data_IF_390508013191
#
_entry.id   IF_390508013191
#
_cell.length_a   1.000
_cell.length_b   1.000
_cell.length_c   1.000
_cell.angle_alpha   90.00
_cell.angle_beta   90.00
_cell.angle_gamma   90.00
#
_symmetry.space_group_name_H-M   'P 1'
#
loop_
_entity.id
_entity.type
_entity.pdbx_description
1 polymer ?
#
# COMPACT_ATOMS: atom_id res chain seq x y z
N UNK A 1 16.92 3.33 4.52
CA UNK A 1 16.30 2.21 4.54
C UNK A 1 16.78 1.59 5.90
N UNK A 2 15.31 1.78 7.20
CA UNK A 2 15.67 1.49 8.22
C UNK A 2 17.02 0.51 8.76
N UNK A 3 17.68 0.90 9.81
CA UNK A 3 18.32 -0.06 10.32
C UNK A 3 18.02 -1.33 10.23
N UNK A 4 18.16 -2.80 10.11
CA UNK A 4 17.46 -3.77 11.01
C UNK A 4 17.35 -4.48 12.33
N UNK A 5 18.97 -3.36 13.35
CA UNK A 5 18.95 -3.24 14.62
C UNK A 5 18.14 -2.63 15.36
N UNK A 6 17.24 -1.60 14.77
CA UNK A 6 15.93 -0.55 15.31
C UNK A 6 14.79 -1.55 15.31
N UNK A 7 14.51 -2.38 14.11
CA UNK A 7 13.27 -2.99 13.55
C UNK A 7 13.55 -4.32 15.21
N UNK A 8 14.62 -5.31 15.00
CA UNK A 8 14.81 -6.19 15.87
C UNK A 8 14.54 -5.42 17.51
N UNK A 9 15.43 -4.57 17.53
CA UNK A 9 15.42 -4.13 18.77
C UNK A 9 13.49 -3.51 19.37
N UNK A 10 12.98 -3.04 18.21
CA UNK A 10 11.37 -2.49 18.70
C UNK A 10 10.79 -3.83 19.04
N UNK A 11 11.02 -4.65 17.82
CA UNK A 11 10.67 -6.00 18.28
C UNK A 11 10.64 -6.75 19.66
N UNK A 12 11.60 -6.55 20.12
CA UNK A 12 12.64 -7.29 21.33
C UNK A 12 13.03 -8.29 20.94
N UNK A 13 13.48 -8.54 19.52
CA UNK A 13 14.64 -9.73 18.93
C UNK A 13 16.04 -9.12 19.46
N UNK A 14 16.48 -8.00 19.18
CA UNK A 14 17.76 -7.42 19.11
C UNK A 14 18.36 -6.38 20.55
N UNK A 15 19.07 -5.67 20.08
CA UNK A 15 19.40 -5.02 21.46
C UNK A 15 19.62 -3.31 21.38
N UNK A 16 19.60 -2.36 21.64
CA UNK A 16 20.25 -1.00 21.76
C UNK A 16 21.85 -0.70 21.34
N UNK A 17 21.89 0.52 20.89
CA UNK A 17 23.27 0.44 20.87
C UNK A 17 24.33 0.44 21.66
N UNK A 18 23.51 0.67 23.00
CA UNK A 18 24.74 0.47 24.17
C UNK A 18 24.24 -1.15 24.78
N UNK A 19 23.80 -2.29 23.71
CA UNK A 19 24.32 -3.27 24.36
C UNK A 19 22.78 -3.62 24.91
N UNK A 20 21.58 -2.31 25.28
CA UNK A 20 20.54 -2.93 26.60
C UNK A 20 19.11 -4.01 25.32
N UNK A 21 18.62 -4.91 26.02
CA UNK A 21 17.40 -5.29 25.50
C UNK A 21 16.12 -4.36 25.87
N UNK A 22 15.08 -4.04 25.21
CA UNK A 22 13.97 -3.97 25.63
C UNK A 22 13.60 -4.53 27.19
N UNK A 23 13.38 -5.87 27.04
CA UNK A 23 13.34 -6.12 28.37
C UNK A 23 14.35 -5.89 29.77
N UNK A 24 15.60 -5.57 29.55
CA UNK A 24 16.32 -5.22 30.71
C UNK A 24 15.98 -3.23 30.82
N UNK A 25 15.48 -2.72 29.94
CA UNK A 25 14.92 -1.26 29.90
C UNK A 25 13.98 -1.76 30.88
N UNK A 26 13.26 -2.26 30.45
CA UNK A 26 11.51 -2.39 31.05
C UNK A 26 11.90 -2.89 32.95
N UNK A 27 13.26 -3.24 33.26
CA UNK A 27 13.62 -3.36 34.48
C UNK A 27 14.04 -2.78 35.05
N UNK A 28 14.62 -1.90 34.59
CA UNK A 28 15.08 -0.35 35.53
C UNK A 28 14.47 -0.20 36.87
N UNK A 29 15.31 0.15 37.48
CA UNK A 29 14.47 1.23 39.19
C UNK A 29 14.48 2.28 38.49
N UNK A 30 13.77 3.25 39.58
CA UNK A 30 13.20 4.25 39.27
C UNK A 30 14.42 5.53 39.00
N UNK A 31 15.73 5.14 39.25
CA UNK A 31 16.90 6.23 39.64
C UNK A 31 17.10 6.12 38.49
N UNK A 32 17.59 4.66 37.83
CA UNK A 32 18.16 4.42 37.08
C UNK A 32 17.36 5.04 35.30
N UNK A 33 15.83 4.75 35.69
CA UNK A 33 15.11 5.75 34.62
C UNK A 33 14.99 7.24 34.61
N UNK A 34 15.24 8.07 35.88
CA UNK A 34 15.58 9.59 35.75
C UNK A 34 17.39 9.64 35.34
N UNK A 35 17.94 8.89 35.54
CA UNK A 35 19.57 9.41 35.17
C UNK A 35 19.92 9.18 33.78
N UNK A 36 19.22 7.75 33.12
CA UNK A 36 19.68 7.57 31.75
C UNK A 36 18.78 7.98 30.93
N UNK A 37 19.32 8.66 29.79
CA UNK A 37 18.02 9.18 28.65
C UNK A 37 18.70 8.91 27.59
N UNK A 38 19.39 7.60 27.31
CA UNK A 38 19.69 7.26 26.11
C UNK A 38 18.95 6.32 25.13
N UNK A 39 18.32 5.29 26.63
CA UNK A 39 16.49 4.40 25.83
C UNK A 39 16.10 5.10 25.11
N UNK A 40 15.75 6.04 25.58
CA UNK A 40 14.12 6.75 25.29
C UNK A 40 14.42 6.75 23.65
N UNK A 41 15.38 7.10 23.29
CA UNK A 41 15.41 7.66 21.70
C UNK A 41 15.12 6.16 20.99
N UNK A 42 15.36 5.28 21.50
CA UNK A 42 15.56 3.62 20.58
C UNK A 42 13.99 2.97 21.27
N UNK A 43 13.88 3.32 22.06
CA UNK A 43 12.54 2.43 23.14
C UNK A 43 10.87 3.66 22.14
N UNK A 44 11.24 5.01 21.91
CA UNK A 44 10.62 5.60 21.34
C UNK A 44 11.17 6.36 19.84
N UNK A 45 11.85 5.77 18.76
CA UNK A 45 12.24 6.89 17.92
C UNK A 45 11.22 7.57 16.85
N UNK A 46 12.00 8.76 16.73
CA UNK A 46 10.76 9.96 15.56
C UNK A 46 11.37 10.42 14.74
N UNK A 47 10.62 10.89 13.76
CA UNK A 47 11.25 11.34 12.47
C UNK A 47 11.66 12.80 12.62
N UNK A 48 12.21 13.13 13.73
CA UNK A 48 13.20 14.28 14.64
C UNK A 48 14.46 13.87 15.00
N UNK A 49 15.45 14.69 14.44
CA UNK A 49 16.81 14.28 15.47
C UNK A 49 16.71 14.70 16.34
N UNK A 50 17.24 14.60 17.40
CA UNK A 50 17.52 14.50 19.38
C UNK A 50 19.04 15.61 19.34
N UNK A 51 18.36 16.86 19.68
CA UNK A 51 19.25 17.85 19.97
C UNK A 51 20.27 17.27 21.06
N UNK A 52 19.86 16.38 21.65
CA UNK A 52 20.80 15.81 22.99
C UNK A 52 21.71 14.74 22.97
N UNK A 53 21.13 13.82 22.13
CA UNK A 53 21.73 12.70 21.47
C UNK A 53 21.73 12.31 20.09
N UNK A 54 22.57 12.49 19.10
CA UNK A 54 22.42 12.48 17.52
C UNK A 54 22.49 11.19 17.46
N UNK A 55 22.99 10.55 18.04
CA UNK A 55 23.15 8.68 17.68
C UNK A 55 22.12 7.80 17.74
N UNK A 56 20.89 8.58 18.25
CA UNK A 56 19.74 7.99 18.69
C UNK A 56 19.22 7.62 16.65
N UNK A 57 18.53 6.49 16.39
CA UNK A 57 17.27 6.37 14.97
C UNK A 57 16.52 7.39 15.42
N UNK A 58 16.17 7.86 13.54
CA UNK A 58 16.09 8.64 13.22
C UNK A 58 14.72 8.23 11.99
N UNK A 59 13.36 8.31 12.34
CA UNK A 59 12.73 7.59 11.47
C UNK A 59 12.61 8.20 9.88
N UNK A 60 12.84 7.24 9.05
CA UNK A 60 12.30 8.02 7.75
C UNK A 60 11.09 7.81 7.03
N UNK A 61 10.76 8.41 6.03
CA UNK A 61 8.83 8.18 5.95
C UNK A 61 9.00 6.38 5.72
N UNK A 62 9.89 6.05 5.06
CA UNK A 62 9.73 4.39 4.50
C UNK A 62 9.66 3.64 5.88
N UNK A 63 10.17 4.44 7.10
CA UNK A 63 10.44 3.42 7.76
C UNK A 63 8.77 2.96 8.74
N UNK A 64 8.38 4.36 8.82
CA UNK A 64 7.34 4.33 9.17
C UNK A 64 6.02 3.55 8.42
N UNK A 65 5.89 3.30 7.38
CA UNK A 65 5.17 2.35 6.65
C UNK A 65 5.56 0.70 7.33
N UNK A 66 7.17 1.02 7.24
CA UNK A 66 7.58 -0.79 7.95
C UNK A 66 6.86 -1.16 9.33
N UNK A 67 7.08 0.19 10.34
CA UNK A 67 6.66 -0.29 11.40
C UNK A 67 5.52 -0.39 11.75
N UNK A 68 4.85 0.66 10.83
CA UNK A 68 2.90 0.81 11.76
C UNK A 68 2.66 -0.41 11.25
N UNK A 69 2.64 -1.28 10.64
CA UNK A 69 2.07 -2.59 10.25
C UNK A 69 2.66 -3.91 11.08
N UNK A 70 3.92 -3.56 11.97
CA UNK A 70 4.19 -4.78 13.27
C UNK A 70 3.60 -4.98 14.73
N UNK A 71 3.22 -6.27 14.33
CA UNK A 71 2.01 -6.13 15.60
C UNK A 71 2.92 -6.45 16.96
N UNK A 72 3.76 -6.97 16.92
CA UNK A 72 4.95 -6.71 17.39
C UNK A 72 5.42 -5.89 18.74
N UNK A 73 5.94 -4.64 17.61
CA UNK A 73 6.39 -3.64 17.81
C UNK A 73 4.80 -3.01 18.29
N UNK A 74 3.93 -2.63 17.92
CA UNK A 74 2.58 -2.09 18.52
C UNK A 74 2.53 -2.87 19.79
N UNK A 75 2.56 -3.49 20.24
CA UNK A 75 2.64 -4.34 21.39
C UNK A 75 3.79 -3.74 22.29
N UNK A 76 4.85 -3.72 21.94
CA UNK A 76 5.55 -3.33 22.57
C UNK A 76 5.99 -1.57 22.92
N UNK A 77 5.14 -1.23 22.15
CA UNK A 77 5.07 0.57 22.28
C UNK A 77 3.99 0.56 23.69
N UNK A 78 2.89 0.07 23.29
CA UNK A 78 1.88 -0.03 24.25
C UNK A 78 2.50 -0.88 25.91
N UNK A 79 3.05 -1.51 25.94
CA UNK A 79 4.11 -2.19 27.10
C UNK A 79 5.23 -0.81 27.94
N UNK A 80 5.80 0.08 26.62
CA UNK A 80 6.82 0.50 27.55
C UNK A 80 5.70 2.02 27.79
N UNK A 81 4.54 2.37 26.95
CA UNK A 81 3.50 3.38 27.36
C UNK A 81 3.75 3.30 28.49
N UNK A 82 2.73 2.22 29.25
CA UNK A 82 2.27 1.56 30.94
C UNK A 82 3.62 1.32 31.76
N UNK A 83 4.63 0.98 31.01
CA UNK A 83 6.08 0.97 31.70
C UNK A 83 6.67 2.99 32.07
N UNK A 84 6.35 3.61 31.56
CA UNK A 84 6.63 5.21 31.81
C UNK A 84 5.64 5.74 32.29
N UNK A 85 4.22 5.46 32.09
CA UNK A 85 3.38 6.23 32.96
C UNK A 85 3.64 5.38 34.44
N UNK A 86 3.83 4.07 34.10
CA UNK A 86 4.16 3.93 35.98
C UNK A 86 5.07 4.35 36.67
N UNK A 87 6.48 4.54 35.96
CA UNK A 87 7.21 5.32 36.60
C UNK A 87 6.95 7.07 37.06
N UNK A 88 6.29 7.67 35.72
CA UNK A 88 5.84 9.19 36.34
C UNK A 88 5.15 9.07 37.83
N UNK A 89 4.24 7.87 37.38
CA UNK A 89 3.31 8.04 39.21
C UNK A 89 3.62 7.92 40.02
N UNK A 90 4.68 7.36 40.41
CA UNK A 90 5.79 7.16 41.56
C UNK A 90 6.99 8.01 41.80
N UNK A 91 6.96 8.87 40.53
CA UNK A 91 7.88 9.81 40.82
C UNK A 91 7.68 11.44 40.46
N UNK A 92 7.41 12.55 41.51
CA UNK A 92 6.55 13.53 41.10
C UNK A 92 7.28 14.34 40.87
N UNK A 93 8.73 14.71 40.95
CA UNK A 93 9.59 15.82 40.21
C UNK A 93 9.62 15.80 38.99
N UNK A 94 9.06 15.90 38.28
CA UNK A 94 8.72 15.97 36.86
C UNK A 94 8.19 17.28 36.41
N UNK A 95 7.07 16.64 37.46
CA UNK A 95 5.66 17.91 37.65
C UNK A 95 6.35 19.11 38.23
N UNK A 96 7.40 19.89 37.47
CA UNK A 96 8.05 21.19 37.58
C UNK A 96 8.30 21.61 35.92
N UNK A 97 8.56 23.17 36.40
CA UNK A 97 8.56 23.82 34.36
C UNK A 97 9.67 23.36 34.16
N UNK A 98 9.69 23.08 32.74
CA UNK A 98 11.23 22.71 32.33
C UNK A 98 11.64 21.50 32.53
N UNK A 99 11.28 20.32 33.23
CA UNK A 99 11.87 19.29 33.47
C UNK A 99 12.13 18.51 31.99
N UNK A 100 13.08 18.07 32.24
CA UNK A 100 13.64 16.83 31.13
C UNK A 100 12.39 16.01 30.92
N UNK A 101 11.81 15.28 31.62
CA UNK A 101 10.85 14.36 31.38
C UNK A 101 9.87 14.79 30.45
N UNK A 102 9.57 16.52 30.33
CA UNK A 102 8.37 16.29 29.37
C UNK A 102 8.96 16.64 27.68
N UNK A 103 10.53 16.74 27.41
CA UNK A 103 10.95 16.10 26.12
C UNK A 103 10.67 14.88 26.13
N UNK A 104 11.24 14.38 27.04
CA UNK A 104 10.80 12.70 26.65
C UNK A 104 9.32 12.44 26.28
N UNK A 105 8.29 12.98 27.58
CA UNK A 105 7.02 12.74 26.97
C UNK A 105 6.71 13.15 25.76
N UNK A 106 6.98 14.14 24.86
CA UNK A 106 6.99 14.82 23.63
C UNK A 106 7.50 13.69 22.81
N UNK A 107 8.52 13.11 22.65
CA UNK A 107 9.40 12.02 21.74
C UNK A 107 7.76 10.69 21.83
N UNK A 108 8.04 10.48 23.41
CA UNK A 108 6.72 9.74 23.48
C UNK A 108 5.67 9.53 22.66
N UNK A 109 4.89 10.80 22.91
CA UNK A 109 3.88 11.17 21.83
C UNK A 109 3.76 11.35 20.18
N UNK A 110 4.76 12.19 20.18
CA UNK A 110 5.38 11.82 18.67
C UNK A 110 5.39 10.40 18.00
N UNK A 111 6.29 9.58 18.81
CA UNK A 111 6.59 8.35 17.96
C UNK A 111 5.16 7.68 18.09
N UNK A 112 4.28 7.45 19.54
CA UNK A 112 3.07 6.64 19.60
C UNK A 112 2.00 6.97 18.35
N UNK A 113 2.18 8.65 18.28
CA UNK A 113 1.07 8.92 17.11
C UNK A 113 1.74 8.67 15.51
N UNK A 114 3.25 8.45 15.48
CA UNK A 114 3.88 8.17 14.00
C UNK A 114 3.60 6.93 13.82
N UNK A 115 3.88 5.74 15.08
CA UNK A 115 3.55 4.36 15.03
C UNK A 115 2.46 3.52 15.31
N UNK A 116 2.08 3.97 15.95
CA UNK A 116 0.73 3.37 16.75
C UNK A 116 -0.78 3.99 16.26
N UNK A 117 -0.72 4.72 17.10
CA UNK A 117 -1.99 5.22 17.10
C UNK A 117 -2.54 6.69 17.44
N UNK A 118 -2.85 8.16 16.76
CA UNK A 118 -3.20 9.27 17.10
C UNK A 118 -4.17 9.31 18.89
N UNK A 119 -5.13 7.99 18.66
CA UNK A 119 -5.68 7.93 19.70
C UNK A 119 -4.91 7.30 21.14
N UNK A 120 -4.28 6.89 21.01
CA UNK A 120 -3.27 5.96 21.85
C UNK A 120 -2.14 7.06 22.11
N UNK A 121 -1.89 7.87 21.49
CA UNK A 121 -0.67 9.07 22.05
C UNK A 121 -1.69 9.98 22.47
N UNK A 122 -2.54 10.45 22.10
CA UNK A 122 -3.56 11.38 23.06
C UNK A 122 -4.11 10.84 24.22
N UNK A 123 -4.76 9.52 24.60
CA UNK A 123 -4.86 8.60 25.94
C UNK A 123 -3.59 8.86 26.70
N UNK A 124 -2.40 8.98 26.30
CA UNK A 124 -1.06 8.79 26.59
C UNK A 124 -1.20 10.02 27.23
N UNK A 125 -0.63 11.26 26.49
CA UNK A 125 -0.96 12.39 27.14
C UNK A 125 -2.09 12.90 27.59
N UNK A 126 -3.32 12.40 28.02
CA UNK A 126 -4.11 12.54 28.43
C UNK A 126 -3.41 11.94 29.97
N UNK A 127 -3.85 10.90 30.33
CA UNK A 127 -2.86 10.27 31.65
C UNK A 127 -1.87 11.31 31.99
N UNK A 128 -0.96 11.26 31.15
CA UNK A 128 0.33 12.24 32.04
C UNK A 128 -0.19 13.56 32.80
N UNK A 129 -1.17 14.45 31.84
CA UNK A 129 -1.77 15.58 32.19
C UNK A 129 -2.57 15.08 33.75
N UNK A 130 -3.18 13.96 33.81
CA UNK A 130 -3.93 13.40 34.81
C UNK A 130 -3.14 13.27 36.10
N UNK A 131 -2.06 12.72 35.87
CA UNK A 131 -1.02 12.49 37.25
C UNK A 131 -0.29 13.54 37.39
N UNK A 132 -0.73 14.77 36.65
CA UNK A 132 -0.53 16.02 37.68
C UNK A 132 -1.30 16.99 37.96
N UNK A 133 -2.56 16.92 38.44
CA UNK A 133 -3.47 17.65 38.97
C UNK A 133 -3.81 18.40 39.83
N UNK A 134 -2.83 18.06 40.65
CA UNK A 134 -2.29 19.22 41.92
C UNK A 134 -1.07 20.53 41.54
N UNK A 135 -0.88 20.30 40.21
CA UNK A 135 -0.14 21.49 39.74
C UNK A 135 -0.69 21.78 38.48
N UNK A 136 -1.89 22.04 37.97
CA UNK A 136 -1.92 22.07 36.41
C UNK A 136 -1.34 23.18 36.03
N UNK A 137 -0.81 24.26 36.43
CA UNK A 137 0.19 25.61 36.06
C UNK A 137 1.93 25.23 35.42
N UNK A 138 2.11 23.78 36.14
CA UNK A 138 3.52 23.75 35.73
C UNK A 138 3.79 23.00 34.56
N UNK A 139 2.60 22.66 33.84
CA UNK A 139 2.44 21.74 32.87
C UNK A 139 1.55 22.67 31.85
N UNK A 140 1.34 23.69 31.76
CA UNK A 140 0.59 24.90 30.91
C UNK A 140 1.62 24.89 29.49
N UNK A 141 2.78 24.95 29.55
CA UNK A 141 3.51 25.11 28.76
C UNK A 141 4.31 23.99 27.86
N UNK A 142 4.30 22.43 28.39
CA UNK A 142 4.70 21.57 27.93
C UNK A 142 3.27 20.87 27.17
N UNK A 143 2.32 20.98 28.14
CA UNK A 143 1.22 20.69 27.67
C UNK A 143 0.60 21.18 25.80
N UNK A 144 1.25 22.87 25.91
CA UNK A 144 0.53 23.17 24.45
C UNK A 144 1.81 22.49 23.08
N UNK A 145 2.91 22.63 24.03
CA UNK A 145 3.87 21.77 22.75
C UNK A 145 3.39 20.47 22.62
N UNK A 146 3.00 19.21 23.44
CA UNK A 146 3.00 18.27 23.30
C UNK A 146 1.04 17.89 22.19
N UNK A 147 0.60 18.72 22.52
CA UNK A 147 -0.50 18.90 21.37
C UNK A 147 -0.04 19.29 19.98
N UNK A 148 0.93 20.44 19.81
CA UNK A 148 1.41 20.51 18.35
C UNK A 148 2.10 19.42 17.89
N UNK A 149 3.00 18.99 19.03
CA UNK A 149 4.12 17.74 18.24
C UNK A 149 3.21 16.64 17.84
N UNK A 150 1.60 16.37 18.86
CA UNK A 150 0.69 15.44 18.22
C UNK A 150 -0.17 15.64 16.80
N UNK A 151 -0.54 17.33 16.40
CA UNK A 151 -1.10 17.51 15.29
C UNK A 151 0.05 17.25 14.34
N UNK A 152 1.37 18.05 13.97
CA UNK A 152 2.38 17.49 13.45
C UNK A 152 2.48 16.40 12.83
N UNK A 153 2.57 15.34 14.15
CA UNK A 153 2.68 13.65 14.25
C UNK A 153 1.59 12.77 13.78
N UNK A 154 0.21 13.66 13.67
CA UNK A 154 -0.65 12.78 12.82
C UNK A 154 -0.84 12.83 11.38
N UNK A 155 -0.56 14.58 11.19
CA UNK A 155 -0.55 15.20 9.72
C UNK A 155 0.58 14.20 9.04
N UNK A 156 2.00 13.98 9.39
CA UNK A 156 2.80 13.61 8.95
C UNK A 156 2.39 11.47 8.86
N UNK A 157 2.01 10.88 9.38
CA UNK A 157 1.59 9.64 9.45
C UNK A 157 -0.03 9.75 8.79
N UNK A 158 -0.62 10.65 8.44
CA UNK A 158 -1.71 10.37 7.40
C UNK A 158 -1.17 10.78 5.91
N UNK A 159 -0.23 11.48 5.77
CA UNK A 159 -0.03 11.73 4.67
C UNK A 159 1.54 10.97 3.66
N UNK A 160 1.64 10.41 4.89
CA UNK A 160 2.90 9.29 4.19
C UNK A 160 2.20 7.96 4.08
N UNK A 161 1.24 7.38 5.27
CA UNK A 161 0.04 6.44 5.31
C UNK A 161 -0.53 6.57 3.94
N UNK A 162 -0.76 7.57 3.14
CA UNK A 162 -1.44 7.84 1.96
C UNK A 162 -0.61 7.71 0.58
N UNK A 163 0.65 8.09 0.51
CA UNK A 163 1.67 8.22 0.01
C UNK A 163 1.91 6.43 -0.08
N UNK A 164 2.37 5.95 0.64
CA UNK A 164 2.79 4.33 0.88
C UNK A 164 1.31 3.41 0.36
N UNK A 165 -0.07 3.63 0.22
CA UNK A 165 -0.57 2.83 -0.03
C UNK A 165 -1.08 3.33 -1.28
N UNK A 166 -0.22 4.17 -2.17
CA UNK A 166 -0.58 4.56 -3.40
C UNK A 166 0.56 4.51 -4.37
N UNK A 167 1.53 3.95 -3.88
CA UNK A 167 2.82 3.77 -4.63
C UNK A 167 2.95 1.92 -4.27
N UNK A 168 2.31 1.52 -2.99
CA UNK A 168 2.04 0.05 -3.02
C UNK A 168 0.98 -0.53 -3.80
N UNK A 169 -0.06 -0.01 -4.58
CA UNK A 169 -0.82 -0.16 -5.25
C UNK A 169 -0.32 -0.73 -6.41
N UNK A 170 0.56 0.55 -7.00
CA UNK A 170 1.13 0.28 -8.67
C UNK A 170 2.71 -1.01 -8.40
N UNK A 171 3.15 -1.09 -7.31
CA UNK A 171 4.40 -1.52 -7.18
C UNK A 171 3.33 -3.53 -6.90
N UNK A 172 2.34 -3.46 -6.33
CA UNK A 172 1.67 -4.20 -5.80
C UNK A 172 0.96 -5.44 -7.00
N UNK A 173 0.44 -4.25 -8.25
CA UNK A 173 0.25 -4.64 -9.43
C UNK A 173 1.40 -5.48 -9.85
N UNK A 174 3.05 -4.96 -10.34
CA UNK A 174 3.89 -5.28 -10.87
C UNK A 174 4.19 -6.65 -10.13
N UNK A 175 4.32 -6.86 -8.96
CA UNK A 175 4.79 -7.73 -8.38
C UNK A 175 3.82 -9.12 -8.86
N UNK A 176 2.27 -8.97 -8.42
CA UNK A 176 1.06 -9.80 -8.53
C UNK A 176 1.71 -10.41 -10.58
N UNK A 177 1.74 -9.12 -11.40
CA UNK A 177 1.99 -9.87 -12.45
C UNK A 177 3.24 -10.73 -12.36
N UNK A 178 4.31 -10.44 -12.34
CA UNK A 178 5.30 -10.93 -12.20
C UNK A 178 5.27 -12.43 -11.34
N UNK A 179 4.88 -12.40 -10.17
CA UNK A 179 4.70 -13.72 -9.35
C UNK A 179 3.66 -14.51 -10.04
N UNK A 180 2.53 -14.18 -11.01
CA UNK A 180 1.72 -14.71 -11.84
C UNK A 180 1.94 -15.07 -12.78
N UNK A 181 2.71 -14.24 -13.50
CA UNK A 181 2.94 -14.96 -15.13
C UNK A 181 3.36 -17.05 -15.11
N UNK A 182 4.39 -16.72 -14.56
CA UNK A 182 4.83 -18.38 -14.48
C UNK A 182 3.97 -19.34 -14.58
N UNK A 183 2.99 -19.43 -14.42
CA UNK A 183 2.05 -20.28 -13.59
C UNK A 183 0.60 -19.79 -13.97
N UNK A 184 0.32 -19.18 -14.88
CA UNK A 184 -0.48 -18.75 -16.02
C UNK A 184 -0.93 -19.79 -16.68
N UNK A 185 -2.15 -19.85 -16.88
CA UNK A 185 -3.13 -21.05 -17.78
C UNK A 185 -2.84 -22.64 -17.12
N UNK A 186 -2.07 -22.30 -16.08
CA UNK A 186 -1.76 -23.98 -15.19
C UNK A 186 -3.07 -24.02 -14.23
N UNK A 187 -3.51 -25.50 -14.31
CA UNK A 187 -4.69 -25.91 -13.79
C UNK A 187 -4.15 -25.62 -12.47
N UNK A 188 -5.19 -25.41 -11.81
CA UNK A 188 -5.03 -25.22 -9.85
C UNK A 188 -4.67 -26.78 -9.46
N UNK A 189 -3.37 -26.42 -8.91
CA UNK A 189 -2.92 -27.49 -7.62
C UNK A 189 -2.19 -28.69 -9.22
N UNK A 190 -2.13 -28.09 -10.22
CA UNK A 190 -1.10 -29.06 -11.20
C UNK A 190 0.60 -28.82 -11.28
N UNK A 191 1.11 -27.08 -10.42
CA UNK A 191 2.17 -27.42 -10.33
C UNK A 191 2.58 -26.57 -9.14
N UNK A 192 3.78 -26.85 -8.90
CA UNK A 192 4.43 -26.61 -7.67
C UNK A 192 4.22 -25.25 -7.45
N UNK A 193 3.80 -25.22 -5.76
CA UNK A 193 3.17 -23.70 -4.93
C UNK A 193 3.72 -22.75 -5.31
N UNK A 194 3.57 -21.45 -5.65
CA UNK A 194 4.50 -20.56 -5.65
C UNK A 194 4.65 -19.75 -5.02
N UNK A 195 5.92 -19.78 -4.59
CA UNK A 195 6.26 -19.13 -2.90
C UNK A 195 7.17 -17.82 -2.89
N UNK A 196 7.56 -18.07 -4.26
CA UNK A 196 8.91 -16.73 -4.61
C UNK A 196 8.63 -16.22 -6.13
N UNK A 197 8.94 -15.31 -6.72
CA UNK A 197 9.41 -15.04 -8.25
C UNK A 197 10.08 -16.35 -8.57
N UNK A 198 9.93 -16.55 -10.18
CA UNK A 198 10.55 -17.80 -11.18
C UNK A 198 10.46 -17.11 -12.08
N UNK A 199 11.28 -17.66 -13.20
CA UNK A 199 11.26 -17.44 -14.20
C UNK A 199 9.77 -17.97 -14.95
N UNK A 200 9.80 -17.35 -15.90
CA UNK A 200 8.78 -17.78 -16.79
C UNK A 200 8.99 -18.63 -18.20
N UNK A 201 8.81 -19.82 -18.76
CA UNK A 201 9.08 -20.73 -19.74
C UNK A 201 8.20 -20.55 -20.87
N UNK A 202 7.25 -19.61 -20.22
CA UNK A 202 5.98 -19.58 -21.75
C UNK A 202 6.64 -18.18 -22.63
N UNK A 203 7.57 -17.04 -22.30
CA UNK A 203 7.52 -15.91 -22.49
C UNK A 203 9.16 -15.59 -22.53
N UNK A 204 9.79 -16.82 -21.50
CA UNK A 204 11.04 -16.46 -21.41
C UNK A 204 11.38 -15.18 -20.74
N UNK A 205 10.81 -15.24 -19.67
CA UNK A 205 11.23 -13.92 -18.74
C UNK A 205 11.81 -14.52 -17.49
N UNK A 206 12.88 -13.46 -17.06
CA UNK A 206 13.92 -13.76 -15.83
C UNK A 206 13.25 -13.74 -14.60
N UNK A 207 13.30 -14.38 -13.67
CA UNK A 207 12.61 -14.03 -12.38
C UNK A 207 12.45 -12.54 -11.85
N UNK A 208 11.08 -12.10 -11.60
CA UNK A 208 10.81 -10.67 -11.41
C UNK A 208 10.40 -9.91 -12.53
N UNK A 209 10.57 -10.34 -13.92
CA UNK A 209 10.14 -9.93 -14.80
C UNK A 209 8.82 -10.18 -15.19
N UNK A 210 8.02 -8.58 -14.99
CA UNK A 210 6.23 -8.04 -15.16
C UNK A 210 6.01 -8.26 -16.98
N UNK A 211 4.67 -8.59 -17.18
CA UNK A 211 4.11 -8.99 -18.41
C UNK A 211 3.39 -7.00 -18.93
N UNK A 212 2.74 -7.44 -19.85
CA UNK A 212 1.90 -6.22 -20.31
C UNK A 212 0.97 -5.79 -19.73
N UNK A 213 0.91 -5.98 -18.35
CA UNK A 213 -0.26 -5.24 -16.96
C UNK A 213 0.91 -4.44 -16.61
N UNK A 214 1.95 -4.57 -16.30
CA UNK A 214 2.36 -3.54 -15.89
C UNK A 214 3.25 -2.77 -16.67
N UNK A 215 3.03 -3.05 -17.88
CA UNK A 215 3.84 -1.81 -19.53
C UNK A 215 2.56 -1.37 -19.86
N UNK A 216 1.72 -1.53 -19.69
CA UNK A 216 0.40 -0.59 -20.16
C UNK A 216 0.01 0.24 -19.12
N UNK A 217 0.29 -0.23 -17.75
CA UNK A 217 0.35 0.64 -16.49
C UNK A 217 1.14 1.91 -16.46
N UNK A 218 2.12 1.30 -16.80
CA UNK A 218 3.47 2.19 -17.42
C UNK A 218 3.12 3.10 -18.34
N UNK A 219 2.23 2.90 -19.33
CA UNK A 219 2.05 3.45 -20.81
C UNK A 219 1.19 4.53 -20.29
N UNK A 220 0.11 4.13 -19.35
CA UNK A 220 -1.21 4.97 -19.25
C UNK A 220 -1.07 5.88 -18.15
N UNK A 221 0.37 6.00 -17.03
CA UNK A 221 0.92 6.50 -16.17
C UNK A 221 1.46 7.59 -16.57
N UNK A 222 2.29 7.46 -17.92
CA UNK A 222 2.88 8.58 -18.56
C UNK A 222 1.92 9.58 -19.69
N UNK A 223 0.72 8.81 -20.07
CA UNK A 223 -0.11 9.49 -20.22
C UNK A 223 -0.78 10.32 -19.69
N UNK A 224 -1.28 9.90 -18.13
CA UNK A 224 -1.69 11.15 -17.00
C UNK A 224 -0.84 11.58 -16.50
N UNK A 225 0.08 11.61 -16.44
CA UNK A 225 1.28 12.98 -16.45
C UNK A 225 1.08 14.00 -17.58
N UNK A 226 0.85 13.53 -18.85
CA UNK A 226 1.06 14.45 -19.69
C UNK A 226 -0.62 14.83 -19.71
N UNK A 227 -1.73 14.54 -19.70
CA UNK A 227 -3.04 14.51 -19.41
C UNK A 227 -3.55 13.98 -18.31
N UNK A 228 -4.29 15.04 -17.45
CA UNK A 228 -4.52 14.41 -16.17
C UNK A 228 -6.00 13.49 -16.44
N UNK A 229 -6.77 14.22 -17.36
CA UNK A 229 -8.14 13.46 -18.27
C UNK A 229 -8.15 12.14 -18.98
N UNK A 230 -6.87 11.77 -19.09
CA UNK A 230 -6.49 11.06 -20.17
C UNK A 230 -7.06 11.71 -21.88
N UNK A 231 -5.63 11.72 -22.57
CA UNK A 231 -6.27 12.08 -23.86
C UNK A 231 -6.24 10.44 -25.04
N UNK A 232 -7.26 9.70 -25.10
CA UNK A 232 -7.25 8.67 -25.85
C UNK A 232 -6.58 8.34 -26.96
N UNK A 233 -5.62 9.55 -27.68
CA UNK A 233 -5.12 9.59 -28.96
C UNK A 233 -3.82 9.21 -28.36
N UNK A 234 -2.93 10.11 -26.80
CA UNK A 234 -1.60 9.78 -26.83
C UNK A 234 -1.48 8.61 -25.98
N UNK A 235 -2.69 7.94 -25.08
CA UNK A 235 -2.70 6.78 -24.40
C UNK A 235 -2.45 5.22 -25.91
N UNK A 236 -3.13 5.48 -26.89
CA UNK A 236 -2.90 4.96 -27.83
C UNK A 236 -1.66 4.53 -28.74
N UNK A 237 -1.00 5.63 -28.91
CA UNK A 237 0.14 6.05 -29.45
C UNK A 237 1.28 5.23 -28.43
N UNK A 238 1.25 5.62 -27.15
CA UNK A 238 1.92 4.63 -26.45
C UNK A 238 1.90 3.29 -26.44
N UNK A 239 0.54 2.75 -26.16
CA UNK A 239 0.19 1.63 -26.18
C UNK A 239 0.92 0.66 -27.70
N UNK A 240 0.58 1.56 -28.81
CA UNK A 240 1.38 1.26 -30.03
C UNK A 240 2.76 0.97 -29.82
N UNK A 241 3.69 1.87 -29.29
CA UNK A 241 5.21 1.93 -29.32
C UNK A 241 5.56 1.09 -28.06
N UNK A 242 4.86 0.70 -27.30
CA UNK A 242 5.32 -0.34 -26.48
C UNK A 242 4.55 -1.78 -27.53
N UNK A 243 3.74 -1.85 -27.92
CA UNK A 243 3.62 -3.40 -29.13
C UNK A 243 4.19 -3.35 -29.88
N UNK A 244 4.62 -2.20 -30.37
CA UNK A 244 5.32 -2.36 -32.23
C UNK A 244 6.78 -2.14 -31.48
N UNK A 245 7.45 -0.82 -30.61
CA UNK A 245 8.94 -0.97 -30.07
C UNK A 245 9.34 -1.42 -29.13
N UNK A 246 8.77 -1.85 -28.04
CA UNK A 246 8.94 -2.46 -26.81
C UNK A 246 9.51 -1.59 -25.51
N UNK A 247 8.69 -0.26 -25.52
CA UNK A 247 8.52 0.74 -24.85
C UNK A 247 7.93 -0.04 -23.72
N UNK A 248 8.54 0.75 -22.50
CA UNK A 248 7.57 0.10 -21.36
C UNK A 248 7.56 -1.58 -20.99
N UNK A 249 8.52 -1.97 -21.74
CA UNK A 249 9.02 -3.36 -21.29
C UNK A 249 9.58 -4.14 -20.15
N UNK A 250 9.26 -5.07 -19.76
CA UNK A 250 10.34 -5.51 -18.66
C UNK A 250 11.56 -5.55 -19.36
N UNK A 251 11.79 -6.60 -20.15
CA UNK A 251 12.79 -7.04 -21.18
C UNK A 251 13.55 -6.74 -22.22
N UNK A 252 12.72 -5.67 -22.56
CA UNK A 252 12.80 -5.37 -24.02
C UNK A 252 11.77 -5.73 -25.17
N UNK A 253 11.21 -7.01 -24.86
CA UNK A 253 10.20 -7.43 -25.65
C UNK A 253 9.18 -7.59 -24.95
N UNK A 254 7.74 -7.13 -25.98
CA UNK A 254 6.53 -7.16 -25.73
C UNK A 254 5.70 -8.74 -25.76
N UNK A 255 4.95 -9.01 -24.60
CA UNK A 255 4.78 -10.24 -23.92
C UNK A 255 3.28 -10.25 -23.33
N UNK A 256 2.19 -11.30 -23.51
CA UNK A 256 1.00 -10.98 -23.39
C UNK A 256 -0.02 -10.47 -23.82
N UNK A 257 0.13 -9.38 -24.94
CA UNK A 257 -1.14 -8.85 -25.38
C UNK A 257 -2.13 -9.77 -25.47
N UNK A 258 -3.20 -8.85 -25.26
CA UNK A 258 -4.54 -10.02 -25.35
C UNK A 258 -5.18 -9.55 -26.56
N UNK A 259 -6.27 -10.38 -26.95
CA UNK A 259 -6.73 -10.42 -28.17
C UNK A 259 -7.52 -9.07 -28.71
N UNK A 260 -8.18 -8.78 -27.66
CA UNK A 260 -9.10 -7.38 -27.17
C UNK A 260 -8.29 -5.91 -27.64
N UNK A 261 -7.07 -5.91 -27.01
CA UNK A 261 -5.94 -4.88 -26.99
C UNK A 261 -5.90 -4.73 -28.37
N UNK A 262 -4.86 -5.94 -28.93
CA UNK A 262 -4.66 -6.01 -30.36
C UNK A 262 -5.33 -5.22 -31.24
N UNK A 263 -6.79 -6.19 -30.99
CA UNK A 263 -7.95 -5.40 -32.30
C UNK A 263 -8.24 -4.18 -31.57
N UNK A 264 -8.02 -3.51 -30.72
CA UNK A 264 -8.08 -2.28 -30.81
C UNK A 264 -6.98 -1.32 -31.19
N UNK A 265 -5.45 -1.63 -30.63
CA UNK A 265 -4.18 -0.95 -31.77
C UNK A 265 -4.85 -1.33 -33.17
N UNK A 266 -4.88 -1.96 -33.66
CA UNK A 266 -5.20 -2.26 -35.42
C UNK A 266 -6.08 -1.23 -35.61
N UNK A 267 -7.46 -1.69 -34.98
CA UNK A 267 -8.38 -0.37 -35.40
C UNK A 267 -7.72 1.15 -34.97
N UNK A 268 -7.22 1.49 -33.89
CA UNK A 268 -6.68 2.72 -33.88
C UNK A 268 -5.71 2.73 -35.13
N UNK A 269 -4.91 2.46 -35.98
CA UNK A 269 -3.53 2.46 -36.73
C UNK A 269 -4.48 2.72 -38.05
N UNK A 270 -5.53 1.77 -38.30
CA UNK A 270 -6.22 1.70 -39.78
C UNK A 270 -7.02 2.46 -39.65
N UNK A 271 -8.22 3.51 -38.96
CA UNK A 271 -9.15 3.90 -38.84
C UNK A 271 -9.06 5.06 -37.96
N UNK A 272 -8.03 5.29 -37.03
CA UNK A 272 -8.24 6.37 -35.99
C UNK A 272 -9.39 6.29 -34.78
N UNK A 273 -9.64 4.87 -34.75
CA UNK A 273 -11.07 4.51 -33.59
C UNK A 273 -10.28 4.69 -32.41
N UNK A 274 -10.76 5.58 -31.36
CA UNK A 274 -9.93 6.09 -30.08
C UNK A 274 -11.04 5.69 -29.26
N UNK A 275 -11.91 4.19 -29.40
CA UNK A 275 -12.72 3.73 -28.57
C UNK A 275 -12.30 2.13 -29.28
N UNK A 276 -12.98 1.19 -28.52
CA UNK A 276 -13.19 -0.01 -28.79
C UNK A 276 -14.50 -0.17 -29.23
N UNK A 277 -14.41 -0.70 -30.66
CA UNK A 277 -15.77 -1.18 -31.61
C UNK A 277 -16.16 -2.40 -31.09
N UNK A 278 -17.86 -2.12 -30.85
CA UNK A 278 -19.12 -3.17 -30.65
C UNK A 278 -18.03 -4.44 -31.61
N UNK A 279 -18.18 -5.77 -30.88
CA UNK A 279 -17.73 -6.94 -32.18
C UNK A 279 -18.99 -7.95 -31.82
N UNK A 280 -18.59 -9.12 -32.91
CA UNK A 280 -19.88 -10.34 -32.21
C UNK A 280 -19.71 -11.28 -31.37
N UNK A 281 -18.74 -10.91 -30.33
CA UNK A 281 -18.06 -11.69 -29.14
C UNK A 281 -18.17 -10.80 -27.98
N UNK A 282 -18.44 -11.47 -27.15
CA UNK A 282 -18.21 -10.07 -25.56
C UNK A 282 -17.11 -10.35 -25.31
N UNK A 283 -16.94 -8.65 -25.77
CA UNK A 283 -14.87 -8.48 -24.31
C UNK A 283 -15.27 -8.21 -23.23
N UNK A 284 -15.79 -9.19 -22.35
CA UNK A 284 -16.14 -8.89 -20.95
C UNK A 284 -14.59 -9.07 -20.02
N UNK A 285 -13.81 -9.67 -20.82
CA UNK A 285 -12.36 -9.97 -20.06
C UNK A 285 -11.95 -8.86 -19.09
N UNK A 286 -10.59 -9.29 -18.68
CA UNK A 286 -9.82 -8.44 -17.20
C UNK A 286 -9.33 -7.36 -17.40
N UNK A 287 -9.08 -7.51 -19.28
CA UNK A 287 -7.56 -6.46 -19.50
C UNK A 287 -7.55 -4.82 -19.45
N UNK A 288 -8.99 -4.41 -18.95
CA UNK A 288 -8.82 -3.15 -18.24
C UNK A 288 -8.37 -3.11 -16.59
N UNK A 289 -8.80 -3.63 -16.23
CA UNK A 289 -8.62 -4.10 -14.40
C UNK A 289 -7.70 -4.06 -13.90
N UNK A 290 -6.87 -4.83 -14.83
CA UNK A 290 -5.29 -5.05 -14.77
C UNK A 290 -4.18 -4.31 -14.31
N UNK A 291 -4.26 -3.10 -15.32
CA UNK A 291 -4.06 -1.88 -15.50
C UNK A 291 -4.15 -0.16 -14.53
N UNK A 292 -5.51 -0.72 -13.66
CA UNK A 292 -5.78 0.52 -13.20
C UNK A 292 -5.13 1.98 -12.19
N UNK A 293 -4.23 0.87 -11.31
CA UNK A 293 -3.34 1.77 -10.47
C UNK A 293 -3.03 3.36 -10.81
N UNK A 294 -2.18 3.44 -12.07
CA UNK A 294 -2.04 4.98 -12.28
C UNK A 294 -3.25 5.89 -12.28
N UNK A 295 -4.23 5.40 -12.89
CA UNK A 295 -5.58 6.00 -12.50
C UNK A 295 -6.02 6.73 -11.26
N UNK A 296 -5.72 5.92 -10.49
CA UNK A 296 -6.55 5.69 -8.94
C UNK A 296 -5.06 6.51 -8.38
N UNK A 297 -3.97 6.88 -8.36
CA UNK A 297 -2.75 7.14 -8.04
C UNK A 297 -3.07 8.76 -8.47
N UNK A 298 -3.45 9.20 -9.37
CA UNK A 298 -3.47 10.58 -9.80
C UNK A 298 -4.89 11.23 -9.62
N UNK A 299 -5.83 10.28 -9.14
CA UNK A 299 -7.18 10.72 -8.62
C UNK A 299 -7.92 10.64 -7.47
N UNK A 300 -7.27 9.84 -6.30
CA UNK A 300 -7.64 9.39 -5.28
C UNK A 300 -8.34 10.37 -4.47
N UNK A 301 -7.80 11.56 -4.45
CA UNK A 301 -8.64 12.66 -3.81
C UNK A 301 -10.13 12.37 -4.29
N UNK A 302 -10.48 12.47 -5.26
CA UNK A 302 -11.96 12.32 -5.69
C UNK A 302 -11.89 10.94 -6.34
N UNK A 303 -12.79 10.32 -5.75
CA UNK A 303 -13.42 8.96 -6.30
C UNK A 303 -13.88 9.11 -7.51
N UNK A 304 -15.16 10.15 -7.63
CA UNK A 304 -15.57 10.41 -8.86
C UNK A 304 -15.32 10.61 -9.97
N UNK A 305 -14.18 11.21 -9.90
CA UNK A 305 -12.96 11.78 -10.81
C UNK A 305 -12.58 9.93 -11.23
N UNK A 306 -11.66 9.57 -10.26
CA UNK A 306 -10.87 8.48 -10.69
C UNK A 306 -11.59 7.08 -11.39
N UNK A 307 -13.06 7.31 -10.58
CA UNK A 307 -14.11 6.06 -11.38
C UNK A 307 -14.42 6.51 -12.91
N UNK A 308 -14.69 7.63 -13.05
CA UNK A 308 -14.85 8.30 -14.27
C UNK A 308 -14.09 7.43 -15.11
N UNK A 309 -12.73 7.90 -14.92
CA UNK A 309 -11.40 8.14 -15.71
C UNK A 309 -11.03 6.56 -15.65
N UNK A 310 -11.21 5.43 -14.96
CA UNK A 310 -11.18 4.15 -14.86
C UNK A 310 -12.15 3.60 -15.91
N UNK A 311 -13.81 4.45 -16.13
CA UNK A 311 -14.35 3.75 -17.13
C UNK A 311 -14.11 3.90 -18.62
N UNK A 312 -13.48 5.21 -18.59
CA UNK A 312 -12.88 6.13 -19.72
C UNK A 312 -11.64 5.15 -20.13
N UNK A 313 -10.97 4.90 -19.69
CA UNK A 313 -9.75 3.56 -20.11
C UNK A 313 -9.94 2.37 -20.68
N UNK A 314 -11.03 2.19 -20.29
CA UNK A 314 -11.43 0.49 -20.15
C UNK A 314 -12.44 0.56 -21.40
N UNK A 315 -12.95 1.89 -21.43
CA UNK A 315 -13.52 1.41 -23.38
C UNK A 315 -12.01 2.21 -24.51
N UNK A 316 -11.51 2.46 -24.02
CA UNK A 316 -10.66 2.29 -25.25
C UNK A 316 -9.81 0.78 -25.87
N UNK A 317 -9.92 0.13 -24.94
CA UNK A 317 -9.38 -0.96 -25.69
C UNK A 317 -11.14 -2.33 -25.54
N UNK A 318 -11.90 -2.19 -24.46
CA UNK A 318 -12.78 -2.69 -24.19
C UNK A 318 -14.19 -2.41 -24.56
N UNK A 319 -14.75 -3.22 -25.79
CA UNK A 319 -16.17 -2.72 -25.66
C UNK A 319 -17.08 -3.17 -24.88
N UNK A 320 -16.72 -3.29 -23.54
CA UNK A 320 -17.93 -3.97 -22.85
C UNK A 320 -18.33 -3.29 -21.55
N UNK A 321 -19.52 -3.25 -21.09
CA UNK A 321 -20.06 -2.32 -19.78
C UNK A 321 -19.75 -3.23 -18.27
N UNK A 322 -19.50 -4.50 -18.34
CA UNK A 322 -19.38 -5.14 -17.05
C UNK A 322 -18.01 -4.95 -16.88
N UNK A 323 -16.70 -5.27 -17.80
CA UNK A 323 -14.89 -4.32 -17.54
C UNK A 323 -15.30 -2.93 -17.37
N UNK A 324 -15.74 -2.19 -18.02
CA UNK A 324 -16.14 -0.79 -17.56
C UNK A 324 -16.54 -0.64 -16.11
N UNK A 325 -17.58 -1.49 -15.64
CA UNK A 325 -18.44 -1.33 -14.26
C UNK A 325 -16.95 -2.23 -13.22
N UNK A 326 -16.35 -3.14 -13.80
CA UNK A 326 -15.59 -3.53 -12.72
C UNK A 326 -14.20 -2.40 -12.53
N UNK A 327 -13.85 -1.96 -13.51
CA UNK A 327 -13.08 -0.40 -13.37
C UNK A 327 -13.72 0.37 -12.43
N UNK A 328 -15.06 1.08 -12.78
CA UNK A 328 -15.38 1.89 -11.83
C UNK A 328 -15.36 1.00 -10.05
N UNK A 329 -16.06 -0.19 -9.96
CA UNK A 329 -15.86 -0.66 -8.45
C UNK A 329 -14.64 -0.52 -7.69
N UNK A 330 -13.25 -1.10 -9.08
CA UNK A 330 -12.22 -0.97 -8.38
C UNK A 330 -11.04 0.08 -8.37
N UNK A 331 -11.85 1.30 -8.82
CA UNK A 331 -11.23 2.44 -8.44
C UNK A 331 -11.83 2.89 -7.20
N UNK A 332 -13.28 2.65 -7.18
CA UNK A 332 -13.23 3.25 -5.89
C UNK A 332 -13.22 2.56 -5.04
N UNK A 333 -12.61 1.33 -4.65
CA UNK A 333 -11.84 1.00 -4.10
C UNK A 333 -10.85 1.01 -3.36
N UNK A 334 -9.67 1.40 -4.48
CA UNK A 334 -8.49 1.97 -4.55
C UNK A 334 -8.33 3.29 -3.98
N UNK A 335 -9.36 4.17 -4.27
CA UNK A 335 -9.25 5.37 -3.83
C UNK A 335 -9.34 6.04 -2.34
N UNK A 336 -10.72 4.87 -2.08
CA UNK A 336 -11.06 4.67 -0.48
C UNK A 336 -9.57 4.16 0.31
N UNK A 337 -9.28 2.99 -0.01
CA UNK A 337 -8.06 2.22 0.17
C UNK A 337 -6.68 3.47 0.78
N UNK A 338 -6.29 3.88 0.04
CA UNK A 338 -5.32 5.13 -0.95
C UNK A 338 -5.93 6.01 0.34
N UNK A 339 -6.48 7.00 0.34
CA UNK A 339 -7.49 8.14 1.50
C UNK A 339 -7.47 7.49 2.95
N UNK A 340 -7.05 5.94 3.28
CA UNK A 340 -6.82 5.76 4.42
C UNK A 340 -7.95 4.65 5.16
N UNK A 341 -9.26 4.59 4.23
CA UNK A 341 -10.35 3.86 4.78
C UNK A 341 -9.77 2.27 5.24
N UNK A 342 -10.45 1.56 6.24
CA UNK A 342 -10.15 0.33 6.41
C UNK A 342 -11.03 -0.50 5.74
N UNK A 343 -10.48 -1.75 5.28
CA UNK A 343 -10.57 -3.05 4.07
C UNK A 343 -12.29 -2.78 3.99
N UNK A 344 -13.00 -2.84 5.27
CA UNK A 344 -14.83 -3.10 5.35
C UNK A 344 -15.83 -1.93 4.80
N UNK A 345 -14.90 -0.82 5.05
CA UNK A 345 -15.82 0.61 4.48
C UNK A 345 -15.25 0.88 2.82
N UNK A 346 -13.99 0.54 2.80
CA UNK A 346 -13.66 0.97 0.99
C UNK A 346 -13.95 0.30 0.44
N UNK A 347 -14.57 -1.35 0.66
CA UNK A 347 -15.54 -2.41 -0.14
C UNK A 347 -17.18 -1.24 -0.70
N UNK A 348 -16.85 0.03 0.32
CA UNK A 348 -18.60 0.42 0.00
C UNK A 348 -18.59 1.46 -1.09
N UNK A 349 -18.55 1.07 -1.95
CA UNK A 349 -18.20 2.05 -3.56
C UNK A 349 -19.87 2.78 -3.70
N UNK A 350 -19.88 3.95 -4.14
CA UNK A 350 -21.04 4.70 -4.59
C UNK A 350 -20.72 4.36 -6.20
N UNK A 351 -21.63 3.93 -6.59
CA UNK A 351 -21.79 3.65 -8.06
C UNK A 351 -21.60 4.67 -9.17
N UNK A 352 -20.52 5.01 -9.81
CA UNK A 352 -20.57 6.32 -10.85
C UNK A 352 -21.53 5.99 -12.28
N UNK A 353 -21.82 4.52 -12.40
CA UNK A 353 -22.34 4.16 -13.06
C UNK A 353 -23.76 3.19 -13.03
N UNK A 354 -24.46 2.87 -13.71
CA UNK A 354 -25.06 1.61 -13.54
C UNK A 354 -24.18 0.16 -13.63
N UNK A 355 -24.27 -0.50 -12.25
CA UNK A 355 -23.77 -1.87 -12.38
C UNK A 355 -24.58 -3.12 -13.10
N UNK A 356 -24.03 -3.74 -13.79
CA UNK A 356 -24.61 -4.51 -14.59
C UNK A 356 -24.59 -6.10 -12.97
N UNK A 357 -25.83 -7.12 -12.87
CA UNK A 357 -26.56 -7.24 -11.68
C UNK A 357 -25.08 -8.60 -11.44
N UNK A 358 -24.22 -8.91 -12.45
CA UNK A 358 -22.85 -9.84 -11.56
C UNK A 358 -21.96 -8.95 -11.15
N UNK A 359 -21.63 -7.97 -11.34
CA UNK A 359 -21.19 -7.04 -10.29
C UNK A 359 -22.00 -6.70 -8.99
N UNK A 360 -23.29 -6.39 -9.05
CA UNK A 360 -24.02 -6.10 -8.05
C UNK A 360 -23.88 -7.54 -6.87
N UNK A 361 -23.99 -8.24 -7.32
CA UNK A 361 -23.58 -9.69 -6.43
C UNK A 361 -22.16 -9.32 -5.87
N UNK A 362 -21.05 -9.56 -6.79
CA UNK A 362 -19.63 -9.15 -6.42
C UNK A 362 -19.90 -8.40 -5.25
N UNK A 363 -20.03 -6.75 -5.36
CA UNK A 363 -20.15 -6.10 -4.35
C UNK A 363 -21.22 -6.27 -2.89
N UNK A 364 -21.75 -7.21 -2.73
CA UNK A 364 -22.52 -7.89 -1.96
C UNK A 364 -21.63 -8.81 -1.03
N UNK A 365 -20.39 -8.92 -1.47
CA UNK A 365 -19.44 -9.60 -0.28
C UNK A 365 -19.36 -11.24 -0.28
N UNK A 366 -20.44 -11.96 -0.81
CA UNK A 366 -20.52 -12.89 -0.44
C UNK A 366 -19.55 -13.96 -1.31
N UNK A 367 -18.03 -13.60 -1.78
CA UNK A 367 -17.19 -13.87 -2.15
C UNK A 367 -16.56 -14.55 -0.66
N UNK A 368 -16.59 -13.60 0.46
CA UNK A 368 -16.12 -13.75 2.20
C UNK A 368 -16.21 -15.58 2.50
N UNK A 369 -16.99 -15.56 2.37
CA UNK A 369 -17.66 -17.41 2.76
C UNK A 369 -17.17 -18.19 1.79
N UNK A 370 -16.60 -18.21 0.05
CA UNK A 370 -16.20 -19.20 -0.85
C UNK A 370 -15.08 -19.70 -0.14
N UNK A 371 -15.19 -21.25 -0.04
CA UNK A 371 -14.02 -21.96 -0.30
C UNK A 371 -13.36 -21.38 -1.66
N UNK A 372 -12.01 -22.15 -1.48
CA UNK A 372 -10.61 -21.79 -2.63
C UNK A 372 -11.61 -22.47 -3.58
N UNK A 373 -11.80 -23.88 -3.36
CA UNK A 373 -12.52 -24.55 -4.56
C UNK A 373 -13.58 -23.41 -5.85
N UNK A 374 -14.25 -22.98 -5.00
CA UNK A 374 -15.58 -22.10 -5.53
C UNK A 374 -15.16 -20.81 -6.32
N UNK A 375 -13.83 -20.46 -5.64
CA UNK A 375 -13.12 -19.43 -6.59
C UNK A 375 -13.01 -19.67 -8.07
N UNK A 376 -13.37 -18.90 -8.98
CA UNK A 376 -13.28 -18.97 -10.56
C UNK A 376 -11.92 -18.09 -10.79
N UNK A 377 -11.05 -18.88 -11.66
CA UNK A 377 -9.90 -18.42 -11.82
C UNK A 377 -9.50 -18.00 -13.48
N UNK A 378 -10.66 -17.97 -13.99
CA UNK A 378 -10.58 -17.56 -15.83
C UNK A 378 -10.33 -15.90 -16.24
N UNK A 379 -9.70 -15.82 -17.24
CA UNK A 379 -10.02 -14.35 -18.03
C UNK A 379 -10.82 -13.70 -17.97
N UNK A 380 -12.15 -13.76 -17.13
CA UNK A 380 -13.16 -13.04 -17.22
C UNK A 380 -13.34 -12.16 -16.13
N UNK A 381 -13.53 -11.05 -16.64
CA UNK A 381 -13.48 -9.93 -15.58
C UNK A 381 -14.53 -10.06 -14.16
N UNK A 382 -15.19 -10.51 -14.07
CA UNK A 382 -16.15 -10.74 -12.87
C UNK A 382 -15.31 -12.05 -11.73
N UNK A 383 -14.94 -13.14 -12.80
CA UNK A 383 -14.08 -14.21 -11.58
C UNK A 383 -12.84 -13.90 -11.39
N UNK A 384 -12.05 -12.72 -12.01
CA UNK A 384 -10.88 -11.90 -11.72
C UNK A 384 -11.24 -11.12 -10.57
N UNK A 385 -12.05 -10.37 -10.96
CA UNK A 385 -12.51 -9.74 -9.45
C UNK A 385 -12.26 -10.03 -8.31
N UNK A 386 -13.67 -10.97 -8.31
CA UNK A 386 -13.85 -12.01 -7.09
C UNK A 386 -12.56 -12.56 -6.39
N UNK A 387 -11.97 -13.33 -7.55
CA UNK A 387 -10.88 -13.86 -6.61
C UNK A 387 -10.06 -13.14 -6.07
N UNK A 388 -9.78 -11.79 -6.95
CA UNK A 388 -8.55 -10.98 -5.94
C UNK A 388 -9.14 -10.73 -4.54
N UNK A 389 -10.14 -9.86 -4.74
CA UNK A 389 -11.09 -9.64 -3.59
C UNK A 389 -11.22 -10.94 -2.32
N UNK A 390 -11.20 -11.63 -3.25
CA UNK A 390 -11.37 -13.00 -2.24
C UNK A 390 -9.75 -13.28 -1.51
N UNK A 391 -9.28 -13.34 -2.51
CA UNK A 391 -7.34 -13.14 -2.36
C UNK A 391 -7.05 -12.39 -0.87
N UNK A 392 -7.13 -11.38 -0.95
CA UNK A 392 -6.67 -9.84 -0.32
C UNK A 392 -8.03 -9.97 1.11
N UNK A 393 -9.25 -9.61 0.89
CA UNK A 393 -10.46 -10.27 2.11
C UNK A 393 -10.09 -11.21 3.06
N UNK A 394 -9.24 -12.66 2.57
CA UNK A 394 -9.12 -13.57 3.18
C UNK A 394 -8.15 -13.76 4.09
N UNK A 395 -6.86 -13.03 4.09
CA UNK A 395 -5.95 -12.68 4.34
C UNK A 395 -5.42 -11.60 5.33
N UNK A 396 -4.03 -11.46 5.79
CA UNK A 396 -3.99 -10.37 6.70
C UNK A 396 -2.81 -10.16 6.52
N UNK A 397 -1.21 -10.16 5.43
CA UNK A 397 -0.37 -9.77 4.96
C UNK A 397 -0.58 -9.32 3.06
N UNK A 398 0.16 -8.19 2.61
CA UNK A 398 0.52 -8.29 0.97
C UNK A 398 0.94 -9.56 0.55
N UNK A 399 1.76 -10.27 1.53
CA UNK A 399 2.76 -11.42 0.99
C UNK A 399 1.44 -12.61 0.77
N UNK A 400 1.13 -12.22 2.01
CA UNK A 400 -0.09 -13.85 2.16
C UNK A 400 -1.05 -13.44 0.90
N UNK A 401 -1.94 -12.34 0.78
CA UNK A 401 -2.87 -11.77 -0.39
C UNK A 401 -2.17 -12.45 -1.96
N UNK A 402 -0.77 -11.72 -2.33
CA UNK A 402 -0.25 -12.17 -3.07
C UNK A 402 -0.08 -13.99 -3.75
N UNK A 403 0.33 -14.74 -2.91
CA UNK A 403 0.72 -15.95 -2.92
C UNK A 403 -0.76 -16.59 -3.16
N UNK A 404 -1.78 -16.80 -2.24
CA UNK A 404 -3.03 -16.53 -2.43
C UNK A 404 -3.68 -16.52 -3.40
N UNK A 405 -3.90 -15.70 -4.52
CA UNK A 405 -4.36 -14.96 -5.33
C UNK A 405 -3.16 -16.14 -6.96
N UNK A 406 -2.09 -16.11 -6.96
CA UNK A 406 -1.33 -16.45 -7.79
C UNK A 406 -1.36 -18.65 -8.14
N UNK A 407 -1.73 -18.91 -6.85
CA UNK A 407 -1.85 -19.84 -6.60
C UNK A 407 -3.06 -20.85 -6.89
N UNK A 408 -4.26 -19.77 -7.47
CA UNK A 408 -5.30 -20.27 -8.00
C UNK A 408 -5.28 -20.58 -9.38
N UNK A 409 -4.39 -21.01 -9.96
CA UNK A 409 -3.76 -20.92 -11.07
C UNK A 409 -4.98 -20.40 -12.31
N UNK A 410 -5.09 -21.18 -14.17
CA UNK A 410 -5.96 -20.24 -14.88
C UNK A 410 -5.10 -18.67 -14.75
N UNK A 411 -5.60 -17.71 -15.20
CA UNK A 411 -5.83 -16.52 -15.14
C UNK A 411 -4.43 -15.92 -13.71
N UNK A 412 -3.70 -16.19 -13.64
CA UNK A 412 -3.18 -16.56 -12.16
C UNK A 412 -2.08 -15.17 -12.32
N UNK A 413 -2.13 -14.30 -13.33
CA UNK A 413 -1.30 -12.92 -13.80
C UNK A 413 -2.09 -11.93 -12.98
N UNK A 414 -2.80 -12.14 -14.13
CA UNK A 414 -4.16 -10.87 -13.63
C UNK A 414 -4.70 -11.10 -12.72
N UNK A 415 -5.03 -12.18 -11.93
CA UNK A 415 -5.29 -12.18 -10.10
C UNK A 415 -4.41 -11.47 -9.73
N UNK A 416 -3.53 -12.29 -9.96
CA UNK A 416 -2.14 -11.76 -9.09
C UNK A 416 -2.12 -10.08 -9.40
N UNK A 417 -2.12 -9.35 -10.71
CA UNK A 417 -1.92 -7.77 -10.39
C UNK A 417 -3.64 -7.12 -10.13
N UNK A 418 -4.59 -7.88 -10.17
CA UNK A 418 -5.56 -6.91 -9.31
C UNK A 418 -5.45 -7.24 -7.77
N UNK A 419 -5.07 -8.56 -7.53
CA UNK A 419 -5.12 -8.43 -5.88
C UNK A 419 -3.62 -7.56 -5.60
N UNK A 420 -2.61 -7.21 -6.13
CA UNK A 420 -1.49 -6.88 -5.56
C UNK A 420 -1.88 -5.20 -5.86
N UNK A 421 -2.76 -4.99 -6.57
CA UNK A 421 -3.37 -3.27 -6.47
C UNK A 421 -4.12 -2.74 -5.26
N UNK A 422 -4.78 -4.31 -5.12
CA UNK A 422 -5.51 -4.05 -3.57
C UNK A 422 -5.05 -3.96 -2.89
N UNK A 423 -4.46 -5.35 -2.39
CA UNK A 423 -3.23 -5.73 -1.30
C UNK A 423 -2.21 -4.22 -0.95
N UNK A 424 -1.65 -3.95 -2.24
CA UNK A 424 -0.99 -2.75 -2.06
C UNK A 424 -1.12 -1.60 -1.57
N UNK A 425 -2.21 -1.00 -1.71
CA UNK A 425 -3.22 -0.21 -1.02
C UNK A 425 -3.50 -0.26 -0.19
N UNK A 426 -4.24 -1.61 0.37
CA UNK A 426 -4.38 -1.81 1.93
C UNK A 426 -3.44 -2.17 2.84
N UNK A 427 -2.03 -2.58 2.59
CA UNK A 427 -1.17 -2.68 3.30
C UNK A 427 -0.23 -1.56 3.09
N UNK A 428 0.20 -1.22 2.09
CA UNK A 428 1.27 0.01 1.61
C UNK A 428 2.57 -0.88 0.94
N UNK A 429 3.12 0.03 0.35
CA UNK A 429 4.56 -0.31 -0.21
C UNK A 429 5.51 -0.72 0.72
N UNK A 430 5.76 -0.19 2.16
CA UNK A 430 6.38 -0.62 3.00
C UNK A 430 6.02 -2.22 3.38
N UNK A 431 4.63 -2.33 3.39
CA UNK A 431 4.39 -4.02 3.43
C UNK A 431 4.69 -5.11 2.55
N UNK A 432 5.31 -4.61 1.91
CA UNK A 432 6.19 -5.94 0.31
C UNK A 432 7.36 -6.25 0.69
N UNK A 433 7.49 -7.32 0.79
CA UNK A 433 8.86 -7.89 1.59
C UNK A 433 10.07 -7.54 0.30
N UNK A 434 10.88 -7.68 0.79
CA UNK A 434 12.31 -7.08 0.68
C UNK A 434 13.15 -7.49 -0.31
N UNK A 435 12.55 -8.80 0.14
CA UNK A 435 13.43 -9.52 -1.28
C UNK A 435 12.36 -9.70 -2.67
N UNK A 436 11.28 -8.94 -2.72
CA UNK A 436 10.45 -8.99 -3.68
C UNK A 436 10.68 -7.78 -4.38
N UNK A 437 10.62 -6.60 -3.54
CA UNK A 437 11.02 -5.09 -3.93
C UNK A 437 12.45 -5.25 -4.82
N UNK A 438 13.60 -5.95 -3.97
CA UNK A 438 14.85 -5.71 -4.62
C UNK A 438 14.88 -7.05 -6.16
N UNK A 439 13.78 -8.09 -5.92
CA UNK A 439 14.11 -8.36 -7.56
C UNK A 439 13.29 -7.91 -8.43
N UNK A 440 12.32 -7.42 -8.45
CA UNK A 440 11.53 -6.78 -9.06
C UNK A 440 12.25 -5.86 -10.08
N UNK A 441 11.91 -6.30 -11.56
CA UNK A 441 12.78 -5.82 -12.57
C UNK A 441 11.83 -4.61 -12.69
N UNK A 442 13.04 -3.58 -13.27
CA UNK A 442 12.91 -2.11 -12.91
C UNK A 442 11.88 -1.05 -11.75
N UNK A 443 11.76 -1.93 -10.94
CA UNK A 443 11.85 -1.30 -9.25
C UNK A 443 11.33 0.19 -9.43
N UNK A 444 12.83 0.56 -9.78
CA UNK A 444 12.70 2.00 -9.77
C UNK A 444 12.00 2.69 -10.33
N UNK A 445 12.39 2.58 -12.12
CA UNK A 445 11.20 3.44 -12.62
C UNK A 445 9.55 3.31 -12.34
N UNK A 446 8.77 2.64 -11.70
CA UNK A 446 7.79 2.00 -11.46
C UNK A 446 8.02 3.13 -10.07
N UNK A 447 8.70 2.82 -9.38
CA UNK A 447 8.61 3.64 -8.11
C UNK A 447 8.74 5.39 -8.45
N UNK A 448 9.25 5.82 -9.62
CA UNK A 448 9.35 7.10 -9.41
C UNK A 448 8.27 7.50 -10.09
N UNK A 449 7.74 6.97 -11.41
CA UNK A 449 6.22 7.45 -11.86
C UNK A 449 5.56 7.26 -10.77
N UNK A 450 5.26 6.45 -9.94
CA UNK A 450 4.39 6.08 -9.14
C UNK A 450 4.06 7.49 -8.29
N UNK A 451 5.36 7.70 -7.56
CA UNK A 451 5.65 8.90 -6.95
C UNK A 451 5.45 10.08 -7.91
N UNK A 452 5.36 10.28 -8.62
CA UNK A 452 5.01 11.68 -9.65
C UNK A 452 3.44 11.60 -9.84
N UNK A 453 2.81 10.40 -10.07
CA UNK A 453 1.75 10.18 -9.99
C UNK A 453 0.77 10.95 -8.46
N UNK A 454 1.25 10.45 -8.04
CA UNK A 454 1.01 10.93 -6.77
C UNK A 454 0.71 12.39 -6.15
N UNK A 455 2.40 12.62 -6.09
CA UNK A 455 2.94 14.06 -5.94
C UNK A 455 2.04 15.03 -6.98
N UNK A 456 1.61 14.75 -7.96
CA UNK A 456 0.56 15.50 -9.04
C UNK A 456 -0.83 15.66 -8.43
N UNK A 457 -1.00 14.60 -7.73
CA UNK A 457 -2.49 14.32 -7.23
C UNK A 457 -3.20 15.12 -6.15
N UNK A 458 -1.69 15.47 -5.53
CA UNK A 458 -1.94 16.20 -3.83
C UNK A 458 -1.32 18.09 -3.93
N UNK A 459 -1.30 18.12 -5.55
CA UNK A 459 -0.92 19.68 -6.03
C UNK A 459 -2.17 20.44 -6.49
#
# INVERSE_FOLDING_TARGET
>A
MLDQEIINFLEGTGVARDGLTLSQIWAFPDDEIERNHVFIQWMFPTDLLSASNKSGPVLSVTDLGLLQHNVSIAQNIERSLTWFVSFLSRYNHWITNYNHNHLRVSRIIRCTALLHSVELSKWFMDTVIELAEHDKTALAVARLHWGVNLDEAAEIRNTYGKQDRALGAFLGLAIGDAMGAPVAFKSRRTFEPVTKFRTDEKFDLPEGAWTDYTAMALCLSESLCADPEIDPTDLLDRFCDWAENGKNTSTGVCVGVDENTLRALENYRRKGDLRAAATNQKSDDNGSIMRLAPVVLRHWRNSKAAQKLAIKQSRITHHSDISAAASDYLAGILSKLIAGENWNDALKVENSMQWPRELVIISSRGWRRKAENEIKSTGHVIDTLEAALWAVGTTDSFKAAILKAVNLGGDADTIGAVAGQLAGARYGLACIPDDWRQKLVKFEKILEISNQLYSESIS
#
